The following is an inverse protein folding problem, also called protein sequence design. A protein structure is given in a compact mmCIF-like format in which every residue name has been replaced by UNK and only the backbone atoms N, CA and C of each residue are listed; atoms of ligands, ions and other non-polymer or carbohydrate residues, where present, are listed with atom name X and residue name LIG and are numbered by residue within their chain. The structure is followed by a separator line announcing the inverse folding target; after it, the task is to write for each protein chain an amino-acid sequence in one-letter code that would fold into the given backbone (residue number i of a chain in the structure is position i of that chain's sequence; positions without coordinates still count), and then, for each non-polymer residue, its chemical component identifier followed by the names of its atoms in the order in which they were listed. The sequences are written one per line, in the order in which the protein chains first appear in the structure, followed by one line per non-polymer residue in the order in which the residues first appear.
data_IF_042450006296
#
_entry.id   IF_042450006296
#
_cell.length_a   1.000
_cell.length_b   1.000
_cell.length_c   1.000
_cell.angle_alpha   90.00
_cell.angle_beta   90.00
_cell.angle_gamma   90.00
#
_symmetry.space_group_name_H-M   'P 1'
#
loop_
_entity.id
_entity.type
_entity.pdbx_description
1 polymer ?
#
# COMPACT_ATOMS: atom_id res chain seq x y z
N UNK A 1 30.77 35.66 -15.90
CA UNK A 1 30.42 36.35 -14.87
C UNK A 1 29.41 35.94 -13.95
N UNK A 2 29.25 36.40 -12.90
CA UNK A 2 27.84 36.02 -11.88
C UNK A 2 26.61 36.48 -12.71
N UNK A 3 26.64 37.59 -12.82
CA UNK A 3 25.30 38.15 -13.67
C UNK A 3 25.03 37.19 -14.97
N UNK A 4 26.19 36.92 -15.80
CA UNK A 4 25.98 36.25 -17.10
C UNK A 4 25.48 34.65 -16.91
N UNK A 5 25.81 34.02 -15.55
CA UNK A 5 25.29 32.87 -15.14
C UNK A 5 23.99 32.72 -14.46
N UNK A 6 23.69 33.44 -13.59
CA UNK A 6 22.36 33.95 -13.37
C UNK A 6 21.82 33.70 -13.83
N UNK A 7 21.66 34.63 -15.50
CA UNK A 7 21.08 34.49 -16.43
C UNK A 7 20.65 33.47 -16.79
N UNK A 8 22.00 32.35 -17.07
CA UNK A 8 22.22 31.67 -17.63
C UNK A 8 20.74 30.27 -16.94
N UNK A 9 21.46 30.18 -16.03
CA UNK A 9 20.55 29.44 -15.04
C UNK A 9 18.78 30.30 -14.82
N UNK A 10 18.46 31.63 -15.09
CA UNK A 10 16.97 31.63 -15.41
C UNK A 10 16.63 31.47 -16.59
N UNK A 11 17.10 31.50 -17.88
CA UNK A 11 16.86 30.81 -18.91
C UNK A 11 16.60 29.29 -19.05
N UNK A 12 17.40 28.43 -18.37
CA UNK A 12 16.77 27.14 -18.25
C UNK A 12 15.66 26.79 -17.30
N UNK A 13 15.52 27.59 -16.40
CA UNK A 13 14.19 27.59 -15.28
C UNK A 13 13.17 27.88 -16.29
N UNK A 14 13.47 29.38 -17.24
CA UNK A 14 12.08 29.51 -18.28
C UNK A 14 11.38 28.43 -19.05
N UNK A 15 12.86 27.76 -19.40
CA UNK A 15 12.49 26.72 -20.42
C UNK A 15 11.65 25.09 -20.06
N UNK A 16 12.36 25.36 -18.30
CA UNK A 16 11.60 24.19 -17.72
C UNK A 16 10.40 24.68 -17.54
N UNK A 17 9.97 25.74 -17.53
CA UNK A 17 8.62 26.11 -17.18
C UNK A 17 7.63 25.99 -18.35
N UNK A 18 8.15 26.26 -19.26
CA UNK A 18 7.25 25.95 -20.62
C UNK A 18 7.28 24.60 -21.04
N UNK A 19 8.26 23.90 -20.99
CA UNK A 19 8.50 22.49 -20.79
C UNK A 19 6.99 21.44 -19.52
N UNK A 20 7.26 21.95 -18.76
CA UNK A 20 6.13 21.87 -17.33
C UNK A 20 4.33 21.98 -17.87
N UNK A 21 4.48 23.62 -18.41
CA UNK A 21 2.86 23.58 -18.91
C UNK A 21 2.90 23.17 -20.30
N UNK A 22 3.38 22.55 -21.22
CA UNK A 22 3.19 21.17 -22.34
C UNK A 22 3.32 19.77 -21.77
N UNK A 23 3.60 19.50 -20.19
CA UNK A 23 3.43 18.07 -19.71
C UNK A 23 1.88 18.11 -19.23
N UNK A 24 1.60 19.20 -18.63
CA UNK A 24 0.20 19.88 -18.02
C UNK A 24 -0.81 19.41 -18.97
N UNK A 25 -0.77 19.58 -20.41
CA UNK A 25 -1.89 19.16 -21.38
C UNK A 25 -2.57 17.92 -21.01
N UNK A 26 -3.45 17.83 -21.28
CA UNK A 26 -3.94 16.32 -21.05
C UNK A 26 -4.05 15.41 -22.25
N UNK A 27 -2.81 15.83 -23.29
CA UNK A 27 -3.07 15.00 -24.36
C UNK A 27 -1.77 14.36 -24.63
N UNK A 28 -1.44 14.44 -23.77
CA UNK A 28 0.53 13.84 -23.77
C UNK A 28 0.39 12.18 -23.23
N UNK A 29 1.33 11.63 -24.10
CA UNK A 29 1.22 10.21 -24.33
C UNK A 29 2.32 9.75 -23.02
N UNK A 30 2.68 8.53 -22.33
CA UNK A 30 3.79 8.56 -20.94
C UNK A 30 5.38 8.84 -22.59
N UNK A 31 4.94 8.54 -23.22
CA UNK A 31 6.73 8.23 -24.36
C UNK A 31 6.72 9.78 -24.08
N UNK A 32 5.62 11.04 -24.62
CA UNK A 32 5.60 12.19 -24.78
C UNK A 32 6.41 12.57 -23.17
N UNK A 33 5.90 12.33 -21.95
CA UNK A 33 6.03 12.85 -20.57
C UNK A 33 7.64 12.50 -20.33
N UNK A 34 7.85 11.07 -21.06
CA UNK A 34 9.03 10.69 -20.58
C UNK A 34 10.34 11.58 -21.48
N UNK A 35 10.22 12.28 -22.74
CA UNK A 35 10.53 13.00 -23.93
C UNK A 35 10.77 14.15 -23.28
N UNK A 36 9.53 15.02 -22.40
CA UNK A 36 9.87 16.26 -21.85
C UNK A 36 10.51 15.96 -20.74
N UNK A 37 10.26 15.18 -19.72
CA UNK A 37 11.50 14.85 -18.52
C UNK A 37 12.69 14.47 -18.83
N UNK A 38 13.24 14.32 -20.14
CA UNK A 38 14.40 14.10 -20.53
C UNK A 38 14.66 15.68 -20.37
N UNK A 39 14.41 16.25 -20.93
CA UNK A 39 14.41 17.34 -21.75
C UNK A 39 14.98 18.61 -20.49
N UNK A 40 14.05 18.22 -19.29
CA UNK A 40 13.91 18.76 -17.79
C UNK A 40 15.00 18.51 -17.26
N UNK A 41 15.53 17.33 -17.38
CA UNK A 41 16.44 16.80 -16.66
C UNK A 41 17.81 17.25 -17.17
N UNK A 42 18.26 17.39 -18.35
CA UNK A 42 19.15 18.21 -19.08
C UNK A 42 19.60 19.71 -18.92
N UNK A 43 18.31 20.74 -18.35
CA UNK A 43 18.25 21.66 -18.21
C UNK A 43 18.59 21.52 -16.44
N UNK A 44 18.20 21.43 -15.68
CA UNK A 44 18.19 20.83 -14.36
C UNK A 44 19.96 20.69 -14.07
N UNK A 45 20.43 19.70 -14.81
CA UNK A 45 21.68 19.44 -15.00
C UNK A 45 22.78 20.28 -15.55
N UNK A 46 21.91 21.48 -16.22
CA UNK A 46 23.27 22.75 -16.75
C UNK A 46 22.86 23.61 -15.49
N UNK A 47 21.98 23.77 -15.09
CA UNK A 47 21.93 24.70 -13.92
C UNK A 47 22.91 24.57 -13.04
N UNK A 48 23.15 23.18 -12.32
CA UNK A 48 23.94 22.47 -11.65
C UNK A 48 25.42 22.46 -12.11
N UNK A 49 25.73 22.25 -13.39
CA UNK A 49 26.69 22.41 -13.75
C UNK A 49 27.45 23.76 -13.90
N UNK A 50 26.56 25.26 -14.28
CA UNK A 50 26.77 26.57 -14.23
C UNK A 50 27.14 27.12 -12.62
N UNK A 51 26.01 26.45 -11.69
CA UNK A 51 26.47 26.90 -10.97
C UNK A 51 27.92 26.20 -9.92
N UNK A 52 28.01 25.08 -10.19
CA UNK A 52 29.43 24.65 -9.74
C UNK A 52 30.89 25.56 -10.39
N UNK A 53 30.65 25.97 -11.90
CA UNK A 53 31.81 26.33 -12.40
C UNK A 53 31.73 27.80 -12.18
N UNK A 54 30.61 28.36 -12.10
CA UNK A 54 31.17 30.62 -11.96
C UNK A 54 31.94 30.57 -10.62
N UNK A 55 32.70 31.65 -11.26
CA UNK A 55 34.11 31.99 -10.40
C UNK A 55 33.80 33.71 -10.44
N UNK A 56 34.35 34.16 -9.57
CA UNK A 56 34.78 35.25 -9.38
C UNK A 56 36.26 35.75 -8.55
N UNK A 57 37.14 35.58 -9.27
CA UNK A 57 38.56 35.60 -8.28
C UNK A 57 38.94 34.46 -7.85
N UNK A 58 38.70 33.38 -8.42
CA UNK A 58 39.03 32.20 -8.35
C UNK A 58 38.08 31.31 -7.19
N UNK A 59 36.95 31.92 -6.57
CA UNK A 59 36.05 31.84 -5.79
C UNK A 59 34.74 31.09 -6.66
N UNK A 60 34.34 29.89 -6.53
CA UNK A 60 33.04 29.55 -6.94
C UNK A 60 31.78 29.88 -6.09
N UNK A 61 31.66 31.25 -6.55
CA UNK A 61 30.97 32.05 -5.69
C UNK A 61 28.53 31.61 -5.87
N UNK A 62 28.60 30.39 -6.66
CA UNK A 62 27.40 29.69 -6.66
C UNK A 62 27.43 28.20 -5.96
N UNK A 63 28.80 27.89 -5.91
CA UNK A 63 28.73 26.97 -5.01
C UNK A 63 28.69 26.64 -3.63
N UNK A 64 28.41 27.55 -2.66
CA UNK A 64 28.52 27.59 -1.43
C UNK A 64 27.91 28.38 -0.58
N UNK A 65 27.16 28.65 0.39
CA UNK A 65 27.23 30.14 1.01
C UNK A 65 28.09 30.23 2.04
N UNK A 66 28.45 31.54 2.39
CA UNK A 66 29.32 32.30 2.93
C UNK A 66 29.32 33.75 2.45
N UNK A 67 30.64 34.25 2.57
CA UNK A 67 30.42 35.92 1.89
C UNK A 67 32.35 36.02 1.57
N UNK A 68 32.48 36.94 0.80
CA UNK A 68 33.43 37.11 0.05
C UNK A 68 33.57 38.77 0.63
N UNK A 69 34.78 39.05 1.11
CA UNK A 69 35.47 40.60 1.05
C UNK A 69 36.35 40.92 0.15
N UNK A 70 36.03 42.65 -0.60
CA UNK A 70 36.92 42.64 -1.87
C UNK A 70 36.99 44.03 -1.27
N UNK A 71 38.58 44.21 -1.59
CA UNK A 71 39.39 45.61 -1.12
C UNK A 71 39.15 46.37 -2.00
N UNK A 72 38.48 47.90 -1.91
CA UNK A 72 38.36 48.49 -2.39
C UNK A 72 38.72 50.22 -2.62
N UNK A 73 39.62 50.32 -1.76
CA UNK A 73 40.30 51.23 -1.01
C UNK A 73 41.78 51.19 -1.21
N UNK A 74 42.87 52.14 -0.58
CA UNK A 74 44.40 51.72 -0.28
C UNK A 74 44.91 51.16 0.79
N UNK A 75 43.63 51.78 2.10
CA UNK A 75 44.25 51.21 2.85
C UNK A 75 43.28 50.37 3.87
N UNK A 76 43.75 49.22 4.31
CA UNK A 76 42.89 48.21 5.12
C UNK A 76 41.78 48.48 5.68
N UNK A 77 40.74 48.04 5.88
CA UNK A 77 39.70 47.63 6.03
C UNK A 77 38.20 49.00 5.72
N UNK A 78 38.84 49.15 3.97
CA UNK A 78 37.82 49.72 3.18
C UNK A 78 37.90 48.41 2.20
N UNK A 79 36.48 47.85 2.74
CA UNK A 79 36.20 46.38 1.73
C UNK A 79 34.67 46.62 1.52
N UNK A 80 34.13 45.79 0.87
CA UNK A 80 32.81 45.43 0.25
C UNK A 80 32.84 43.96 0.78
N UNK A 81 31.59 43.45 1.57
CA UNK A 81 31.45 42.40 1.93
C UNK A 81 30.51 41.85 0.65
N UNK A 82 30.71 40.59 0.13
CA UNK A 82 29.84 40.14 -0.68
C UNK A 82 29.00 38.89 -0.09
N UNK A 83 27.80 38.32 0.27
CA UNK A 83 26.80 37.49 0.71
C UNK A 83 27.13 36.28 -0.85
N UNK A 84 27.59 35.20 -0.30
CA UNK A 84 27.45 34.27 -1.22
C UNK A 84 26.18 33.40 -0.84
N UNK A 85 25.47 32.57 -1.87
CA UNK A 85 24.50 31.43 -1.73
C UNK A 85 24.85 30.81 -2.41
N UNK A 86 24.60 29.91 -2.19
CA UNK A 86 24.85 28.44 -2.87
C UNK A 86 23.54 28.44 -3.85
N UNK A 87 23.61 28.21 -4.81
CA UNK A 87 22.31 28.24 -5.93
C UNK A 87 22.67 27.13 -7.28
N UNK A 88 21.53 26.22 -6.61
CA UNK A 88 21.40 24.89 -7.55
C UNK A 88 20.31 24.49 -7.42
N UNK A 89 20.40 23.17 -8.38
CA UNK A 89 19.00 22.85 -8.36
C UNK A 89 18.24 22.47 -6.93
N UNK A 90 18.79 21.99 -6.41
CA UNK A 90 18.30 21.50 -4.83
C UNK A 90 18.09 22.74 -3.93
N UNK A 91 18.85 23.80 -4.05
CA UNK A 91 18.44 25.10 -3.12
C UNK A 91 17.66 25.80 -3.60
N UNK A 92 17.28 25.97 -4.65
CA UNK A 92 16.08 26.04 -5.49
C UNK A 92 14.62 25.28 -5.52
N UNK A 93 14.70 24.72 -4.70
CA UNK A 93 13.64 23.43 -4.07
C UNK A 93 12.88 22.65 -5.02
N UNK A 94 14.21 22.26 -6.60
CA UNK A 94 13.78 21.38 -7.34
C UNK A 94 13.97 20.22 -7.10
N UNK A 95 14.78 19.41 -6.08
CA UNK A 95 15.22 18.50 -5.45
C UNK A 95 13.91 17.13 -6.31
N UNK A 96 14.46 16.27 -7.17
CA UNK A 96 13.42 14.91 -7.97
C UNK A 96 12.34 15.84 -8.47
N UNK A 97 12.21 17.22 -9.23
CA UNK A 97 11.53 17.65 -9.76
C UNK A 97 10.72 16.84 -11.11
N UNK A 98 10.03 16.49 -11.72
CA UNK A 98 9.38 15.85 -12.48
C UNK A 98 8.04 15.85 -12.89
N UNK A 99 7.55 15.86 -14.38
CA UNK A 99 6.30 15.43 -14.99
C UNK A 99 5.84 14.45 -14.60
N UNK A 100 6.92 13.07 -14.82
CA UNK A 100 6.58 11.63 -15.66
C UNK A 100 6.47 10.53 -14.37
N UNK A 101 6.94 11.14 -13.12
CA UNK A 101 7.15 9.98 -12.01
C UNK A 101 8.33 9.49 -11.64
N UNK A 102 9.28 9.64 -13.10
CA UNK A 102 10.63 9.07 -13.10
C UNK A 102 11.83 10.00 -12.32
N UNK A 103 11.08 10.76 -11.63
CA UNK A 103 12.49 11.99 -10.62
C UNK A 103 13.31 11.35 -9.77
N UNK A 104 14.12 11.50 -9.47
CA UNK A 104 15.46 11.07 -8.80
C UNK A 104 16.38 12.46 -7.91
N UNK A 105 16.07 11.65 -6.72
CA UNK A 105 17.21 12.12 -5.88
C UNK A 105 18.35 11.77 -5.18
N UNK A 106 19.40 12.31 -5.31
CA UNK A 106 20.71 11.87 -4.66
C UNK A 106 20.91 11.38 -3.40
N UNK A 107 20.99 10.53 -2.92
CA UNK A 107 21.18 9.68 -1.28
C UNK A 107 22.58 10.20 -0.76
N UNK A 108 23.03 10.29 0.18
CA UNK A 108 23.83 10.88 0.42
C UNK A 108 24.36 9.57 1.51
N UNK A 109 26.27 8.95 1.20
CA UNK A 109 26.68 7.81 1.73
C UNK A 109 26.26 8.04 3.38
N UNK A 110 25.99 6.69 4.12
CA UNK A 110 25.57 6.50 5.21
C UNK A 110 27.13 6.86 6.15
N UNK A 111 27.10 7.68 7.40
CA UNK A 111 28.45 7.63 8.10
C UNK A 111 28.31 6.72 9.32
N UNK A 112 29.28 7.18 10.73
CA UNK A 112 29.37 6.36 11.61
C UNK A 112 28.38 7.18 12.33
N UNK A 113 28.62 8.76 12.16
CA UNK A 113 27.48 9.53 12.76
C UNK A 113 25.98 8.93 12.80
N UNK A 114 25.65 8.28 11.51
CA UNK A 114 24.09 8.44 10.86
C UNK A 114 24.18 6.52 11.81
N UNK A 115 24.79 5.94 12.33
CA UNK A 115 25.11 4.75 12.42
C UNK A 115 24.90 4.86 13.69
N UNK A 116 25.25 5.73 14.70
CA UNK A 116 25.13 6.04 15.81
C UNK A 116 24.21 6.91 16.69
N UNK A 117 23.31 7.33 15.63
CA UNK A 117 22.40 8.30 16.03
C UNK A 117 20.62 7.45 15.70
N UNK A 118 21.34 6.50 14.97
CA UNK A 118 19.90 5.23 14.38
C UNK A 118 20.22 3.82 15.46
N UNK A 119 21.33 4.11 15.97
CA UNK A 119 21.28 2.54 17.11
C UNK A 119 20.36 2.17 17.41
N UNK A 120 20.04 1.00 17.77
CA UNK A 120 19.05 0.36 18.90
C UNK A 120 19.78 -0.26 19.76
N UNK A 121 20.74 -0.92 19.71
CA UNK A 121 21.51 -1.25 20.59
C UNK A 121 23.10 -1.36 20.63
N UNK A 122 24.07 -0.79 21.94
CA UNK A 122 25.12 -0.96 21.85
C UNK A 122 25.76 -1.33 20.85
N UNK A 123 26.77 -0.78 20.03
CA UNK A 123 27.70 -1.39 19.04
C UNK A 123 28.54 -2.81 19.26
N UNK A 124 28.71 -3.56 18.79
CA UNK A 124 29.39 -4.83 18.70
C UNK A 124 31.20 -4.65 18.82
N UNK A 125 31.98 -4.84 19.43
CA UNK A 125 32.75 -4.97 19.43
C UNK A 125 33.88 -5.51 17.54
N UNK A 126 34.67 -4.32 17.53
CA UNK A 126 35.42 -4.91 15.90
C UNK A 126 35.49 -5.98 16.09
N UNK A 127 35.42 -6.53 14.50
CA UNK A 127 35.90 -7.70 14.52
C UNK A 127 37.37 -7.86 14.20
N UNK A 128 37.94 -9.22 13.71
CA UNK A 128 39.59 -9.27 13.03
C UNK A 128 39.65 -8.32 12.09
N UNK A 129 39.10 -7.55 11.18
CA UNK A 129 38.85 -7.08 10.38
C UNK A 129 38.62 -5.40 10.22
N UNK A 130 38.23 -5.13 11.82
CA UNK A 130 37.61 -3.85 12.15
C UNK A 130 36.31 -3.21 11.67
N UNK A 131 36.03 -3.78 11.63
CA UNK A 131 34.25 -3.87 11.16
C UNK A 131 33.31 -4.10 12.68
N UNK A 132 33.35 -2.94 12.67
CA UNK A 132 31.66 -3.27 13.57
C UNK A 132 30.20 -2.68 13.01
N UNK A 133 29.45 -3.63 13.79
CA UNK A 133 27.93 -4.26 13.62
C UNK A 133 26.91 -3.16 14.31
N UNK A 134 26.24 -2.62 13.61
CA UNK A 134 25.16 -1.95 14.22
C UNK A 134 23.98 -2.59 14.00
N UNK A 135 22.81 -2.47 15.35
CA UNK A 135 21.53 -2.68 14.77
C UNK A 135 20.74 -1.66 14.82
N UNK A 136 20.00 -1.43 13.71
CA UNK A 136 19.04 -0.43 13.62
C UNK A 136 17.97 -0.68 12.94
N UNK A 137 16.97 -0.10 12.90
CA UNK A 137 15.29 0.01 12.30
C UNK A 137 15.67 -0.56 10.86
N UNK A 138 14.86 -1.72 10.63
CA UNK A 138 14.77 -2.02 9.07
C UNK A 138 14.03 -1.56 8.36
N UNK A 139 12.82 -0.28 9.18
CA UNK A 139 12.04 0.66 8.33
C UNK A 139 11.07 -0.33 8.06
N UNK A 140 10.89 -1.43 8.23
CA UNK A 140 9.53 -1.96 7.89
C UNK A 140 8.03 -1.47 8.07
N UNK A 141 7.22 -1.51 7.39
CA UNK A 141 5.93 -1.13 7.52
C UNK A 141 5.30 -2.08 8.33
N UNK A 142 4.27 -1.79 9.39
CA UNK A 142 3.83 -2.28 9.93
C UNK A 142 2.80 -2.80 9.05
N UNK A 143 2.46 -4.44 9.82
CA UNK A 143 1.44 -5.06 8.89
C UNK A 143 -0.32 -4.27 8.69
N UNK A 144 -1.07 -4.76 8.30
CA UNK A 144 -2.62 -4.41 8.06
C UNK A 144 -3.51 -5.88 7.59
N UNK A 145 -4.39 -5.79 7.61
CA UNK A 145 -5.19 -7.08 7.64
C UNK A 145 -5.19 -7.79 6.34
N UNK A 146 -5.09 -6.35 5.39
CA UNK A 146 -5.15 -6.49 3.94
C UNK A 146 -3.44 -7.48 3.43
N UNK A 147 -2.29 -7.25 4.53
CA UNK A 147 -1.05 -7.75 4.64
C UNK A 147 -1.31 -9.74 4.86
N UNK A 148 -1.94 -9.67 5.94
CA UNK A 148 -2.36 -10.90 6.67
C UNK A 148 -2.94 -11.87 5.39
N UNK A 149 -3.91 -11.60 5.15
CA UNK A 149 -4.96 -12.01 3.86
C UNK A 149 -4.14 -12.48 2.90
N UNK A 150 -2.87 -11.44 2.32
CA UNK A 150 -2.08 -11.77 1.27
C UNK A 150 -0.92 -12.61 1.76
N UNK A 151 -0.40 -12.80 2.52
CA UNK A 151 0.59 -13.64 3.24
C UNK A 151 -0.12 -14.98 3.40
N UNK A 152 -1.40 -15.62 3.42
CA UNK A 152 -1.54 -17.03 3.66
C UNK A 152 -1.34 -17.80 2.71
N UNK A 153 -0.90 -18.85 3.42
CA UNK A 153 -0.82 -19.96 2.72
C UNK A 153 -1.51 -20.75 2.59
N UNK A 154 -2.20 -21.64 1.44
CA UNK A 154 -3.09 -22.70 0.86
C UNK A 154 -3.33 -23.52 2.33
N UNK A 155 -4.71 -23.88 2.36
CA UNK A 155 -5.36 -24.18 3.69
C UNK A 155 -5.12 -23.57 4.47
N UNK A 156 -4.48 -22.26 4.90
CA UNK A 156 -4.44 -21.97 6.35
C UNK A 156 -6.19 -20.96 6.73
N UNK A 157 -6.07 -20.97 7.74
CA UNK A 157 -7.52 -20.86 8.47
C UNK A 157 -7.48 -20.18 9.09
N UNK A 158 -8.50 -19.13 8.89
CA UNK A 158 -8.75 -17.77 9.66
C UNK A 158 -10.08 -17.72 10.82
N UNK A 159 -9.62 -17.69 11.84
CA UNK A 159 -10.62 -17.87 12.75
C UNK A 159 -11.47 -16.61 13.03
N UNK A 160 -12.92 -16.43 13.01
CA UNK A 160 -13.41 -15.02 12.87
C UNK A 160 -15.16 -15.16 13.71
N UNK A 161 -15.28 -14.09 14.00
CA UNK A 161 -16.67 -14.16 14.53
C UNK A 161 -17.27 -13.40 13.83
N UNK A 162 -18.09 -13.40 13.31
CA UNK A 162 -18.52 -12.42 11.79
C UNK A 162 -20.02 -13.02 11.12
N UNK A 163 -21.22 -12.26 10.73
CA UNK A 163 -21.92 -12.46 10.34
C UNK A 163 -21.63 -13.27 8.49
N UNK A 164 -21.89 -14.39 8.45
CA UNK A 164 -21.48 -15.62 7.47
C UNK A 164 -22.73 -15.98 6.86
N UNK A 165 -24.15 -15.13 6.47
CA UNK A 165 -25.23 -15.51 6.07
C UNK A 165 -26.17 -16.70 7.12
N UNK A 166 -24.85 -17.55 8.14
CA UNK A 166 -26.01 -18.71 8.37
C UNK A 166 -26.12 -18.22 9.79
N UNK A 167 -27.17 -17.97 10.49
CA UNK A 167 -28.17 -17.98 11.78
C UNK A 167 -26.75 -16.56 12.62
N UNK A 168 -26.71 -16.77 14.09
CA UNK A 168 -25.56 -15.49 14.74
C UNK A 168 -24.86 -15.42 14.07
N UNK A 169 -23.74 -14.55 14.54
CA UNK A 169 -22.02 -14.70 14.14
C UNK A 169 -21.57 -15.70 15.31
N UNK A 170 -20.74 -16.82 15.01
CA UNK A 170 -20.42 -17.47 15.82
C UNK A 170 -18.47 -17.97 15.55
N UNK A 171 -17.91 -17.98 15.99
CA UNK A 171 -16.31 -18.13 15.90
C UNK A 171 -16.22 -19.56 14.71
N UNK A 172 -15.95 -19.31 13.97
CA UNK A 172 -15.90 -19.85 12.43
C UNK A 172 -14.50 -19.93 11.93
N UNK A 173 -14.00 -21.32 11.14
CA UNK A 173 -12.70 -21.33 10.48
C UNK A 173 -13.23 -21.24 9.41
N UNK A 174 -12.58 -20.19 8.61
CA UNK A 174 -12.15 -19.74 7.26
C UNK A 174 -11.49 -20.23 6.39
N UNK A 175 -11.00 -20.75 5.83
CA UNK A 175 -10.28 -22.12 5.41
C UNK A 175 -9.84 -21.58 3.54
N UNK A 176 -8.43 -20.83 3.87
CA UNK A 176 -7.95 -20.52 2.19
C UNK A 176 -7.53 -21.18 1.38
N UNK A 177 -8.17 -20.72 0.18
CA UNK A 177 -7.72 -21.23 -1.13
C UNK A 177 -6.87 -20.84 -1.92
N UNK A 178 -5.85 -20.72 -2.17
CA UNK A 178 -4.93 -20.26 -2.73
C UNK A 178 -5.12 -20.12 -4.39
N UNK A 179 -5.53 -21.57 -4.86
CA UNK A 179 -5.87 -21.18 -6.35
C UNK A 179 -6.70 -20.67 -6.57
N UNK A 180 -8.22 -20.27 -5.67
CA UNK A 180 -8.77 -19.04 -6.41
C UNK A 180 -9.19 -18.04 -5.42
N UNK A 181 -8.37 -17.97 -4.45
CA UNK A 181 -8.11 -16.36 -3.90
C UNK A 181 -9.33 -16.35 -3.06
N UNK A 182 -10.00 -17.22 -2.04
CA UNK A 182 -11.22 -16.82 -1.77
C UNK A 182 -11.45 -17.91 -0.43
N UNK A 183 -12.11 -18.06 0.27
CA UNK A 183 -12.19 -19.15 1.77
C UNK A 183 -13.56 -19.58 1.36
N UNK A 184 -13.21 -21.07 1.63
CA UNK A 184 -14.57 -21.73 2.57
C UNK A 184 -14.52 -22.02 3.76
N UNK A 185 -15.78 -22.49 4.29
CA UNK A 185 -16.16 -22.66 5.34
C UNK A 185 -17.66 -23.40 5.61
N UNK A 186 -17.68 -23.90 6.86
CA UNK A 186 -18.87 -25.01 7.47
C UNK A 186 -20.03 -24.08 7.95
N UNK A 187 -20.91 -24.38 8.48
CA UNK A 187 -22.16 -23.24 9.04
C UNK A 187 -23.10 -24.67 9.50
N UNK A 188 -24.07 -24.40 10.43
CA UNK A 188 -25.25 -24.95 10.45
C UNK A 188 -26.41 -24.01 10.88
N UNK A 189 -27.87 -24.43 10.06
CA UNK A 189 -28.61 -23.34 10.11
C UNK A 189 -29.12 -24.55 11.22
N UNK A 190 -30.15 -24.33 12.62
CA UNK A 190 -30.31 -25.05 13.83
C UNK A 190 -32.04 -25.41 13.11
N UNK A 191 -32.49 -26.71 13.62
CA UNK A 191 -33.89 -27.03 13.20
C UNK A 191 -34.74 -25.90 13.97
N UNK A 192 -36.20 -26.14 13.20
CA UNK A 192 -37.00 -25.73 13.61
C UNK A 192 -37.93 -26.23 14.95
N UNK A 193 -38.10 -25.31 15.91
CA UNK A 193 -38.68 -25.90 17.06
C UNK A 193 -39.75 -25.64 17.28
N UNK A 194 -40.76 -25.50 16.51
CA UNK A 194 -41.93 -25.51 16.40
C UNK A 194 -42.76 -26.00 14.90
N UNK A 195 -44.23 -26.65 15.32
CA UNK A 195 -44.68 -26.69 13.81
C UNK A 195 -45.01 -25.36 13.04
N UNK A 196 -44.94 -25.42 12.29
CA UNK A 196 -44.52 -23.87 11.39
C UNK A 196 -43.42 -23.36 10.46
N UNK A 197 -42.45 -23.48 12.31
CA UNK A 197 -41.24 -22.97 11.98
C UNK A 197 -40.00 -23.71 10.82
N UNK A 198 -39.57 -22.71 10.12
CA UNK A 198 -38.37 -23.06 8.91
C UNK A 198 -37.23 -22.15 9.21
N UNK A 199 -36.46 -23.04 8.68
CA UNK A 199 -35.15 -22.60 8.46
C UNK A 199 -34.78 -22.53 7.15
N UNK A 200 -35.95 -22.20 6.37
CA UNK A 200 -35.50 -22.63 4.39
C UNK A 200 -35.79 -21.21 4.47
N UNK A 201 -35.95 -20.07 5.34
CA UNK A 201 -35.62 -18.65 4.28
C UNK A 201 -34.38 -17.85 5.08
N UNK A 202 -33.60 -18.82 5.78
CA UNK A 202 -31.87 -18.27 6.03
C UNK A 202 -31.42 -18.80 4.62
N UNK A 203 -31.65 -20.19 4.37
CA UNK A 203 -31.45 -20.81 3.07
C UNK A 203 -32.15 -20.11 1.95
N UNK A 204 -32.87 -19.74 1.34
CA UNK A 204 -33.40 -18.97 0.78
C UNK A 204 -32.79 -17.42 0.32
N UNK A 205 -32.70 -16.91 1.34
CA UNK A 205 -31.80 -15.73 1.27
C UNK A 205 -30.30 -15.76 1.14
N UNK A 206 -29.89 -16.84 1.56
CA UNK A 206 -28.17 -17.12 0.81
C UNK A 206 -28.22 -17.61 -0.48
N UNK A 207 -29.16 -18.39 -1.09
CA UNK A 207 -29.79 -18.65 -2.51
C UNK A 207 -29.40 -17.67 -3.43
N UNK A 208 -30.86 -17.27 -3.18
CA UNK A 208 -31.12 -15.92 -3.70
C UNK A 208 -31.67 -14.63 -3.05
N UNK A 209 -30.82 -13.82 -3.02
CA UNK A 209 -31.00 -12.87 -2.26
C UNK A 209 -31.85 -11.68 -2.56
N UNK A 210 -31.84 -11.64 -3.57
CA UNK A 210 -33.23 -10.75 -4.26
C UNK A 210 -34.13 -10.96 -5.00
N UNK A 211 -35.57 -10.30 -5.13
CA UNK A 211 -36.52 -10.57 -5.40
C UNK A 211 -36.33 -11.12 -7.54
N UNK A 212 -36.59 -12.18 -7.94
CA UNK A 212 -36.56 -12.08 -8.94
C UNK A 212 -36.02 -13.14 -9.35
N UNK A 213 -34.31 -13.18 -8.68
CA UNK A 213 -33.15 -14.42 -8.60
C UNK A 213 -33.56 -15.87 -9.15
N UNK A 214 -32.82 -16.07 -9.50
CA UNK A 214 -32.84 -17.79 -9.59
C UNK A 214 -31.34 -18.78 -9.37
N UNK A 215 -31.51 -19.80 -8.81
CA UNK A 215 -30.20 -20.57 -8.86
C UNK A 215 -30.58 -21.79 -9.01
N UNK A 216 -29.49 -22.47 -9.86
CA UNK A 216 -29.37 -23.43 -10.10
C UNK A 216 -28.58 -24.09 -9.08
N UNK A 217 -29.54 -25.51 -9.07
CA UNK A 217 -28.81 -26.46 -8.13
C UNK A 217 -29.01 -27.83 -8.65
N UNK A 218 -28.24 -28.57 -7.89
CA UNK A 218 -28.59 -30.16 -7.59
C UNK A 218 -29.39 -30.95 -6.33
N UNK A 219 -29.99 -31.09 -6.44
CA UNK A 219 -30.90 -31.83 -5.49
C UNK A 219 -30.89 -33.68 -5.45
N UNK A 220 -30.03 -34.12 -4.38
CA UNK A 220 -29.56 -35.81 -4.37
C UNK A 220 -30.93 -35.58 -3.49
N UNK A 221 -31.36 -36.86 -3.59
CA UNK A 221 -32.34 -37.15 -2.58
C UNK A 221 -32.09 -39.15 -2.82
N UNK A 222 -31.75 -39.96 -1.74
CA UNK A 222 -31.43 -41.18 -1.55
C UNK A 222 -30.19 -41.36 -2.73
N UNK A 223 -30.15 -42.06 -3.61
CA UNK A 223 -29.08 -42.12 -4.94
C UNK A 223 -29.80 -41.69 -5.91
N UNK A 224 -30.77 -40.69 -6.36
CA UNK A 224 -31.37 -39.93 -7.35
C UNK A 224 -30.67 -38.53 -6.83
N UNK A 225 -30.35 -38.25 -8.27
CA UNK A 225 -29.75 -36.69 -8.78
C UNK A 225 -30.50 -35.83 -9.77
N UNK A 226 -31.42 -34.61 -9.54
CA UNK A 226 -32.04 -33.91 -10.09
C UNK A 226 -31.17 -32.59 -10.52
N UNK A 227 -30.75 -32.10 -11.24
CA UNK A 227 -30.54 -30.34 -11.97
C UNK A 227 -32.50 -29.75 -11.94
N UNK A 228 -32.22 -28.84 -10.72
CA UNK A 228 -33.11 -28.09 -10.58
C UNK A 228 -32.91 -26.44 -10.61
N UNK A 229 -33.98 -25.90 -10.24
CA UNK A 229 -34.12 -24.07 -10.48
C UNK A 229 -34.51 -23.95 -9.35
N UNK A 230 -34.27 -22.81 -8.12
CA UNK A 230 -34.87 -22.49 -7.33
C UNK A 230 -35.10 -21.01 -7.50
N UNK A 231 -36.71 -20.48 -7.29
CA UNK A 231 -36.89 -19.10 -7.85
C UNK A 231 -36.83 -18.47 -6.28
N UNK A 232 -36.87 -17.63 -6.27
CA UNK A 232 -36.57 -16.08 -5.21
C UNK A 232 -38.40 -16.65 -4.63
N UNK A 233 -38.94 -16.79 -5.15
CA UNK A 233 -40.26 -17.57 -3.71
C UNK A 233 -40.52 -18.87 -3.45
N UNK A 234 -39.20 -19.56 -3.66
CA UNK A 234 -39.25 -21.13 -2.43
C UNK A 234 -39.45 -22.05 -3.71
N UNK A 235 -40.10 -21.69 -4.91
CA UNK A 235 -40.59 -22.19 -6.10
C UNK A 235 -39.36 -23.23 -6.44
N UNK A 236 -39.55 -24.45 -6.74
CA UNK A 236 -38.42 -25.59 -7.06
C UNK A 236 -38.87 -26.22 -8.32
N UNK A 237 -38.38 -25.82 -9.65
CA UNK A 237 -38.82 -26.70 -10.73
C UNK A 237 -37.57 -27.47 -11.21
N UNK A 238 -37.88 -28.36 -12.28
CA UNK A 238 -37.00 -28.78 -13.43
C UNK A 238 -35.90 -28.01 -14.24
N UNK A 239 -35.07 -28.22 -14.52
CA UNK A 239 -33.97 -27.13 -15.77
C UNK A 239 -34.61 -26.89 -16.53
N UNK A 240 -35.50 -27.46 -17.50
CA UNK A 240 -36.23 -27.01 -18.58
C UNK A 240 -37.97 -26.41 -17.92
N UNK A 241 -37.89 -26.38 -16.58
CA UNK A 241 -39.06 -25.74 -16.59
C UNK A 241 -40.11 -26.52 -16.11
N UNK A 242 -40.56 -27.75 -16.16
CA UNK A 242 -41.15 -28.41 -15.60
C UNK A 242 -41.96 -28.61 -14.48
N UNK A 243 -42.50 -28.27 -13.63
CA UNK A 243 -43.47 -28.23 -12.35
C UNK A 243 -42.66 -29.54 -11.98
N UNK A 244 -42.27 -29.58 -10.12
CA UNK A 244 -41.92 -30.75 -9.34
C UNK A 244 -42.99 -30.31 -8.46
N UNK A 245 -42.98 -32.01 -7.91
CA UNK A 245 -43.36 -32.27 -6.68
C UNK A 245 -42.65 -33.24 -5.51
N UNK A 246 -42.97 -33.29 -4.58
CA UNK A 246 -42.53 -34.09 -3.47
C UNK A 246 -43.55 -35.24 -3.30
N UNK A 247 -43.61 -36.93 -3.43
CA UNK A 247 -44.29 -38.09 -3.31
C UNK A 247 -44.76 -38.26 -1.82
N UNK A 248 -44.90 -39.13 -1.24
CA UNK A 248 -45.33 -39.50 -0.20
C UNK A 248 -43.71 -40.55 0.45
N UNK A 249 -42.81 -40.74 -0.90
CA UNK A 249 -41.56 -41.46 0.06
C UNK A 249 -40.88 -40.24 -0.01
N UNK A 250 -40.99 -38.87 -0.02
CA UNK A 250 -40.13 -37.69 -0.21
C UNK A 250 -39.36 -37.41 -1.27
N UNK A 251 -39.39 -38.48 -2.98
CA UNK A 251 -39.00 -38.57 -3.68
C UNK A 251 -39.55 -37.12 -4.53
N UNK A 252 -38.78 -36.14 -5.15
CA UNK A 252 -38.83 -35.26 -6.00
C UNK A 252 -39.49 -36.10 -7.81
N UNK A 253 -40.91 -35.58 -7.76
CA UNK A 253 -41.23 -36.35 -8.98
C UNK A 253 -41.78 -35.18 -9.90
N UNK A 254 -42.26 -35.53 -11.53
CA UNK A 254 -42.81 -34.50 -12.09
C UNK A 254 -44.27 -34.98 -12.40
N UNK A 255 -44.64 -36.02 -11.69
CA UNK A 255 -46.15 -36.83 -11.70
C UNK A 255 -46.56 -36.05 -10.67
N UNK A 256 -47.98 -35.44 -11.09
CA UNK A 256 -48.39 -34.94 -9.89
C UNK A 256 -49.87 -35.76 -9.47
N UNK A 257 -49.80 -36.77 -10.28
CA UNK A 257 -51.00 -37.76 -9.43
C UNK A 257 -51.23 -38.15 -8.09
N UNK A 258 -51.90 -38.65 -7.57
CA UNK A 258 -51.87 -38.92 -6.04
C UNK A 258 -51.72 -37.88 -4.74
N UNK A 259 -50.96 -38.47 -3.81
CA UNK A 259 -50.51 -37.33 -3.02
C UNK A 259 -49.38 -37.34 -3.06
N UNK A 260 -49.24 -36.20 -3.51
CA UNK A 260 -48.31 -34.76 -4.05
C UNK A 260 -48.23 -33.74 -3.41
N UNK A 261 -47.11 -32.95 -2.57
CA UNK A 261 -47.12 -31.69 -2.51
C UNK A 261 -46.03 -30.43 -3.70
N UNK A 262 -46.11 -29.62 -3.96
CA UNK A 262 -45.51 -28.35 -4.63
C UNK A 262 -44.29 -28.76 -4.51
N UNK A 263 -43.23 -28.91 -5.55
CA UNK A 263 -41.89 -28.96 -4.43
C UNK A 263 -41.45 -27.38 -4.30
N UNK A 264 -40.78 -27.15 -3.23
CA UNK A 264 -40.18 -25.81 -2.74
C UNK A 264 -38.83 -26.06 -2.06
N UNK A 265 -38.75 -25.41 -1.32
CA UNK A 265 -37.42 -25.08 -0.24
C UNK A 265 -38.02 -25.25 0.90
N UNK A 266 -38.77 -24.94 1.68
CA UNK A 266 -39.63 -25.08 2.41
C UNK A 266 -39.51 -26.73 3.02
N UNK A 267 -40.53 -27.28 1.58
CA UNK A 267 -41.13 -28.20 1.72
C UNK A 267 -40.20 -29.47 1.71
N UNK A 268 -38.69 -29.39 1.25
CA UNK A 268 -37.39 -30.18 1.33
C UNK A 268 -36.39 -30.28 3.05
N UNK A 269 -37.07 -28.74 3.33
CA UNK A 269 -36.60 -29.01 4.56
C UNK A 269 -37.20 -29.21 5.78
N UNK A 270 -38.41 -29.61 5.27
CA UNK A 270 -39.38 -30.86 6.43
C UNK A 270 -39.53 -31.85 5.55
N UNK A 271 -38.96 -32.46 4.95
CA UNK A 271 -39.26 -34.01 4.26
C UNK A 271 -39.24 -34.65 4.76
N UNK A 272 -40.76 -35.66 4.76
CA UNK A 272 -40.88 -36.60 5.64
C UNK A 272 -41.83 -37.71 5.06
N UNK A 273 -41.49 -38.91 5.15
CA UNK A 273 -42.44 -39.96 4.44
C UNK A 273 -43.18 -40.18 5.06
N UNK A 274 -44.42 -40.31 4.71
CA UNK A 274 -45.32 -41.35 5.42
C UNK A 274 -45.80 -42.68 5.24
N UNK A 275 -45.22 -43.24 3.95
CA UNK A 275 -45.53 -45.28 4.08
C UNK A 275 -44.78 -45.95 4.72
N UNK A 276 -45.13 -46.44 5.12
CA UNK A 276 -44.71 -48.03 6.16
C UNK A 276 -43.67 -47.48 7.64
N UNK A 277 -42.58 -47.24 7.83
CA UNK A 277 -42.38 -46.39 9.18
C UNK A 277 -41.61 -45.16 8.60
N UNK A 278 -42.61 -43.94 9.38
CA UNK A 278 -42.75 -43.03 8.91
C UNK A 278 -41.21 -41.81 9.64
N UNK A 279 -40.79 -41.13 8.68
CA UNK A 279 -38.99 -40.91 8.72
C UNK A 279 -38.90 -39.93 8.15
N UNK A 280 -37.88 -38.88 8.55
CA UNK A 280 -37.03 -38.09 7.76
C UNK A 280 -36.73 -38.63 6.49
N UNK A 281 -36.56 -37.73 5.87
CA UNK A 281 -35.95 -38.06 4.22
C UNK A 281 -35.15 -36.88 4.03
N UNK A 282 -33.47 -36.80 4.32
CA UNK A 282 -32.50 -36.09 3.73
C UNK A 282 -32.06 -35.76 2.25
N UNK A 283 -31.72 -34.70 1.76
CA UNK A 283 -31.71 -33.99 1.03
C UNK A 283 -30.30 -33.30 0.57
N UNK A 284 -29.82 -33.34 -0.27
CA UNK A 284 -28.36 -32.95 -0.29
C UNK A 284 -28.80 -32.01 -1.53
N UNK A 285 -28.03 -30.55 -1.23
CA UNK A 285 -28.10 -29.40 -2.45
C UNK A 285 -27.26 -29.19 -2.52
N UNK A 286 -26.98 -29.14 -4.04
CA UNK A 286 -25.04 -28.75 -4.30
C UNK A 286 -25.59 -28.08 -5.73
N UNK A 287 -24.76 -26.38 -5.23
CA UNK A 287 -24.64 -24.86 -5.88
C UNK A 287 -23.83 -25.64 -7.43
N UNK A 288 -23.64 -24.57 -8.01
CA UNK A 288 -22.74 -24.18 -9.20
C UNK A 288 -20.89 -24.28 -8.41
N UNK A 289 -20.83 -23.54 -7.62
CA UNK A 289 -19.96 -23.38 -6.79
C UNK A 289 -19.09 -24.44 -5.94
N UNK A 290 -20.00 -25.74 -5.70
CA UNK A 290 -19.54 -26.75 -5.07
C UNK A 290 -19.77 -26.82 -3.51
N UNK A 291 -20.58 -25.73 -3.28
CA UNK A 291 -21.35 -24.98 -1.93
C UNK A 291 -22.12 -26.52 -1.54
N UNK A 292 -22.11 -27.14 -0.54
CA UNK A 292 -23.48 -28.22 -0.39
C UNK A 292 -24.32 -27.97 1.11
N UNK A 293 -25.44 -27.95 0.81
CA UNK A 293 -26.38 -28.21 2.22
C UNK A 293 -26.89 -29.17 2.01
N UNK A 294 -26.64 -29.69 3.25
CA UNK A 294 -27.54 -30.92 3.75
C UNK A 294 -28.45 -31.19 4.73
N UNK A 295 -29.56 -31.10 3.93
CA UNK A 295 -31.06 -30.79 4.52
C UNK A 295 -31.23 -32.42 5.91
N UNK A 296 -31.60 -32.09 6.59
CA UNK A 296 -32.14 -33.34 7.41
C UNK A 296 -33.17 -33.94 7.27
N UNK A 297 -33.95 -33.07 6.78
CA UNK A 297 -35.86 -33.70 6.58
C UNK A 297 -36.09 -32.66 8.07
N UNK A 298 -37.65 -33.17 7.89
CA UNK A 298 -38.47 -33.11 8.88
C UNK A 298 -38.04 -33.65 10.68
N UNK A 299 -38.14 -33.21 11.30
CA UNK A 299 -37.95 -33.84 12.47
C UNK A 299 -39.69 -34.43 12.89
N UNK A 300 -40.81 -33.91 12.43
CA UNK A 300 -41.98 -34.75 11.91
C UNK A 300 -42.42 -33.69 10.79
N UNK A 301 -43.54 -34.70 10.19
CA UNK A 301 -44.14 -34.32 9.09
C UNK A 301 -44.34 -32.54 8.93
N UNK A 302 -44.09 -31.42 9.79
CA UNK A 302 -44.21 -29.80 9.65
C UNK A 302 -43.12 -28.95 10.22
N UNK A 303 -42.12 -29.59 11.11
CA UNK A 303 -41.24 -29.24 11.64
C UNK A 303 -39.77 -29.36 10.56
N UNK A 304 -39.13 -28.46 10.42
CA UNK A 304 -37.86 -28.39 9.53
C UNK A 304 -36.58 -29.05 11.09
N UNK A 305 -35.88 -30.33 9.68
CA UNK A 305 -34.64 -30.64 10.55
C UNK A 305 -33.36 -28.86 10.62
N UNK A 306 -32.86 -29.93 10.78
CA UNK A 306 -30.73 -29.21 10.59
C UNK A 306 -30.49 -29.02 9.25
N UNK A 307 -30.13 -27.81 9.14
CA UNK A 307 -29.39 -27.97 7.89
C UNK A 307 -27.67 -27.60 7.70
N UNK A 308 -27.16 -28.68 7.36
CA UNK A 308 -25.44 -28.48 7.73
C UNK A 308 -24.91 -28.15 6.43
N UNK A 309 -23.95 -26.79 6.59
CA UNK A 309 -23.64 -26.43 5.18
C UNK A 309 -22.10 -26.45 5.34
N UNK A 310 -21.85 -26.82 3.88
CA UNK A 310 -20.41 -27.31 3.99
C UNK A 310 -19.86 -26.64 2.97
N UNK A 311 -18.69 -26.21 2.50
CA UNK A 311 -17.84 -25.45 1.43
C UNK A 311 -18.65 -24.18 0.69
N UNK A 312 -19.31 -23.41 2.07
CA UNK A 312 -19.58 -22.45 1.79
C UNK A 312 -18.55 -21.13 1.51
N UNK A 313 -18.92 -20.59 0.30
CA UNK A 313 -17.47 -19.63 0.30
C UNK A 313 -17.74 -18.25 -0.24
N UNK A 314 -16.80 -17.88 0.86
CA UNK A 314 -16.79 -16.21 1.00
C UNK A 314 -15.29 -15.53 0.12
N UNK A 315 -15.22 -14.27 -0.23
CA UNK A 315 -14.02 -13.79 -1.09
C UNK A 315 -13.30 -13.06 0.40
N UNK A 316 -11.99 -13.08 -0.02
CA UNK A 316 -10.98 -12.19 0.72
C UNK A 316 -11.43 -10.90 1.05
N UNK A 317 -12.45 -10.02 -0.03
CA UNK A 317 -12.42 -9.02 -0.14
C UNK A 317 -13.81 -9.07 1.24
N UNK A 318 -14.48 -9.89 1.19
CA UNK A 318 -15.61 -9.97 2.26
C UNK A 318 -15.23 -10.29 3.08
N UNK A 319 -14.56 -11.16 3.63
CA UNK A 319 -13.81 -11.70 4.27
C UNK A 319 -12.97 -10.33 5.58
N UNK A 320 -12.63 -9.65 4.59
CA UNK A 320 -11.78 -8.60 5.11
C UNK A 320 -12.36 -7.39 5.90
N UNK A 321 -13.57 -7.29 4.56
CA UNK A 321 -14.38 -6.23 5.15
C UNK A 321 -15.42 -6.42 6.42
N UNK A 322 -15.79 -7.81 6.58
CA UNK A 322 -17.08 -8.14 7.89
C UNK A 322 -15.74 -8.26 8.84
N UNK A 323 -14.77 -8.71 9.29
CA UNK A 323 -13.60 -8.66 9.93
C UNK A 323 -13.39 -7.30 10.90
N UNK A 324 -13.46 -6.28 9.89
CA UNK A 324 -12.72 -5.17 9.94
C UNK A 324 -13.42 -4.23 11.37
N UNK A 325 -14.27 -4.36 11.87
CA UNK A 325 -14.75 -4.12 13.13
C UNK A 325 -14.57 -5.13 14.63
N UNK A 326 -14.27 -6.61 14.14
CA UNK A 326 -14.35 -7.84 14.98
C UNK A 326 -12.93 -8.47 14.89
N UNK A 327 -12.28 -7.55 14.16
CA UNK A 327 -10.78 -8.75 14.29
C UNK A 327 -10.51 -10.44 13.33
N UNK A 328 -9.44 -10.75 13.38
CA UNK A 328 -9.63 -12.57 13.27
C UNK A 328 -8.38 -13.09 13.82
N UNK A 329 -8.19 -14.02 13.72
CA UNK A 329 -6.89 -14.82 14.29
C UNK A 329 -6.66 -15.69 12.86
N UNK A 330 -5.08 -15.90 12.80
CA UNK A 330 -4.43 -17.14 12.10
C UNK A 330 -3.88 -18.28 13.42
N UNK A 331 -4.69 -19.35 13.39
CA UNK A 331 -3.30 -20.41 13.94
C UNK A 331 -2.64 -21.14 13.35
N UNK A 332 -0.90 -21.37 13.45
CA UNK A 332 -0.35 -22.16 12.66
C UNK A 332 0.16 -23.80 13.16
N UNK A 333 0.01 -23.65 14.41
CA UNK A 333 -0.63 -24.53 15.25
C UNK A 333 -1.68 -25.51 15.47
N UNK A 334 -1.37 -26.54 16.19
CA UNK A 334 -2.56 -27.61 16.11
C UNK A 334 -3.46 -27.04 17.42
N UNK A 335 -2.78 -26.72 18.52
CA UNK A 335 -3.34 -26.26 19.88
C UNK A 335 -2.48 -25.28 20.83
N UNK A 336 -3.34 -24.65 21.30
CA UNK A 336 -2.68 -23.30 22.11
C UNK A 336 -1.93 -22.11 21.11
N UNK A 337 -1.51 -21.31 21.73
CA UNK A 337 -0.53 -20.24 20.82
C UNK A 337 0.62 -21.13 20.00
N UNK A 338 1.01 -21.15 19.03
CA UNK A 338 2.08 -21.28 18.30
C UNK A 338 2.90 -20.06 18.14
N UNK A 339 4.26 -19.92 17.95
CA UNK A 339 5.40 -19.05 17.07
C UNK A 339 4.52 -19.23 15.72
N UNK A 340 4.36 -17.98 15.14
CA UNK A 340 3.92 -17.27 14.34
C UNK A 340 2.01 -17.22 13.90
N UNK A 341 1.62 -17.93 15.21
CA UNK A 341 0.00 -17.49 14.53
C UNK A 341 -0.32 -15.43 14.87
N UNK A 342 -0.92 -15.57 14.44
CA UNK A 342 -1.40 -13.93 14.25
C UNK A 342 -2.86 -13.49 14.99
N UNK A 343 -2.42 -12.53 15.15
CA UNK A 343 -3.44 -11.69 15.95
C UNK A 343 -4.22 -10.45 15.14
N UNK A 344 -5.06 -10.13 14.14
CA UNK A 344 -5.45 -8.27 14.30
C UNK A 344 -6.78 -8.30 14.94
N UNK A 345 -6.69 -7.22 15.87
CA UNK A 345 -7.73 -6.42 16.79
C UNK A 345 -8.73 -5.99 16.02
N UNK A 346 -9.88 -5.21 16.56
CA UNK A 346 -10.98 -4.74 15.78
C UNK A 346 -10.81 -2.76 15.64
N UNK A 347 -9.20 -2.73 15.88
CA UNK A 347 -8.55 -1.50 14.94
C UNK A 347 -7.67 -1.49 13.91
N UNK A 348 -7.53 -3.19 13.73
CA UNK A 348 -6.35 -3.20 12.93
C UNK A 348 -5.08 -3.54 13.06
N UNK A 349 -4.93 -3.48 14.10
CA UNK A 349 -3.55 -3.63 14.72
C UNK A 349 -3.36 -5.07 14.77
N UNK A 350 -1.76 -5.53 14.09
CA UNK A 350 -1.56 -7.03 13.63
C UNK A 350 -0.10 -7.32 14.63
N UNK A 351 -0.58 -8.42 15.15
CA UNK A 351 0.58 -9.19 16.02
C UNK A 351 0.63 -10.13 15.56
N UNK A 352 1.86 -10.94 16.12
CA UNK A 352 2.46 -11.93 15.96
C UNK A 352 2.94 -13.00 17.07
N UNK A 353 2.65 -14.22 17.24
CA UNK A 353 3.30 -14.33 18.44
C UNK A 353 4.76 -15.35 18.61
N UNK A 354 5.63 -15.11 18.84
CA UNK A 354 7.23 -15.01 18.92
C UNK A 354 7.31 -16.11 19.39
N UNK A 355 6.18 -17.07 19.98
CA UNK A 355 6.14 -18.26 20.87
C UNK A 355 6.40 -17.95 22.39
N UNK A 356 6.68 -16.68 22.65
CA UNK A 356 5.87 -16.50 24.24
C UNK A 356 5.19 -15.43 24.55
N UNK A 357 5.44 -14.03 23.31
CA UNK A 357 4.33 -13.18 23.75
C UNK A 357 3.81 -12.77 22.20
N UNK A 358 2.38 -12.53 22.22
CA UNK A 358 1.98 -11.61 20.98
C UNK A 358 2.69 -10.14 20.73
N UNK A 359 3.48 -9.80 19.44
CA UNK A 359 4.40 -8.44 19.51
C UNK A 359 3.82 -7.98 17.89
N UNK A 360 4.06 -6.57 17.94
CA UNK A 360 3.79 -6.28 16.71
C UNK A 360 4.02 -6.40 15.41
N UNK A 361 3.17 -6.83 14.86
CA UNK A 361 3.59 -7.28 13.17
C UNK A 361 4.52 -6.11 11.91
N UNK A 362 5.27 -6.85 11.15
CA UNK A 362 5.97 -5.53 10.44
C UNK A 362 5.95 -6.75 9.01
N UNK A 363 5.92 -5.93 7.81
CA UNK A 363 5.60 -6.89 6.69
C UNK A 363 7.16 -6.61 5.85
N UNK A 364 7.75 -7.87 5.44
CA UNK A 364 8.68 -7.89 4.65
C UNK A 364 8.50 -7.39 3.17
N UNK A 365 9.12 -7.30 2.19
CA UNK A 365 9.53 -6.75 1.13
C UNK A 365 8.73 -8.14 0.19
N UNK A 366 9.14 -9.29 0.84
CA UNK A 366 8.39 -10.59 -0.16
C UNK A 366 6.88 -11.12 0.84
N UNK A 367 6.61 -9.83 1.54
CA UNK A 367 5.38 -10.39 1.90
C UNK A 367 4.86 -10.82 2.87
N UNK A 368 6.02 -11.53 3.71
CA UNK A 368 6.24 -12.64 4.74
C UNK A 368 6.01 -11.50 6.16
N UNK A 369 5.61 -11.85 7.06
CA UNK A 369 5.43 -10.92 8.58
C UNK A 369 6.36 -11.54 9.53
N UNK A 370 6.74 -10.27 10.24
CA UNK A 370 7.92 -11.03 11.38
C UNK A 370 7.67 -9.86 11.99
N UNK A 371 7.88 -10.17 13.74
CA UNK A 371 7.60 -9.45 14.94
C UNK A 371 9.56 -8.60 14.57
N UNK A 372 10.60 -9.12 13.93
CA UNK A 372 11.89 -8.36 14.08
C UNK A 372 11.44 -6.75 13.39
N UNK A 373 12.07 -5.98 13.41
CA UNK A 373 12.06 -4.72 12.34
C UNK A 373 13.51 -4.13 12.53
N UNK A 374 14.38 -4.94 12.82
CA UNK A 374 15.44 -4.77 12.72
C UNK A 374 16.55 -5.44 11.43
N UNK A 375 18.15 -4.42 11.72
CA UNK A 375 18.53 -4.72 10.32
C UNK A 375 20.17 -4.41 11.38
N UNK A 376 21.01 -5.47 10.57
CA UNK A 376 22.22 -4.94 11.20
C UNK A 376 23.47 -4.19 9.36
N UNK A 377 23.76 -3.22 10.43
CA UNK A 377 24.85 -2.52 9.37
C UNK A 377 26.37 -2.82 9.60
N UNK A 378 26.51 -2.85 8.85
CA UNK A 378 28.28 -2.98 9.06
C UNK A 378 28.99 -1.47 9.12
N UNK A 379 29.97 -0.92 9.26
CA UNK A 379 31.33 0.17 9.82
C UNK A 379 32.12 -0.39 9.32
N UNK A 380 32.74 -0.03 8.21
CA UNK A 380 33.95 -0.62 7.96
C UNK A 380 35.21 0.08 8.56
N UNK A 381 36.57 -0.68 8.64
CA UNK A 381 37.68 0.33 8.84
C UNK A 381 38.24 1.48 8.62
N UNK A 382 37.33 1.59 6.89
CA UNK A 382 37.40 2.91 6.15
C UNK A 382 36.88 3.74 6.53
N UNK A 383 35.64 3.72 7.51
CA UNK A 383 34.30 4.21 7.52
C UNK A 383 33.65 3.97 6.33
N UNK A 384 33.35 3.52 5.63
CA UNK A 384 32.12 3.14 4.90
C UNK A 384 31.40 2.09 5.68
N UNK A 385 30.06 2.31 5.49
CA UNK A 385 28.86 1.68 5.46
C UNK A 385 28.29 0.43 4.89
N UNK A 386 28.39 -0.74 5.15
CA UNK A 386 27.69 -1.65 4.15
C UNK A 386 26.36 -2.44 5.25
N UNK A 387 25.27 -2.47 3.96
CA UNK A 387 24.62 -4.14 4.76
C UNK A 387 25.24 -5.40 4.58
N UNK A 388 24.50 -6.51 4.75
CA UNK A 388 24.52 -7.87 4.94
C UNK A 388 25.47 -8.39 3.46
N UNK A 389 24.43 -8.33 2.69
CA UNK A 389 25.19 -8.92 1.69
C UNK A 389 26.99 -7.85 0.88
N UNK A 390 26.97 -6.57 1.86
CA UNK A 390 28.40 -5.89 1.68
C UNK A 390 27.92 -4.55 0.08
N UNK A 391 26.75 -4.52 0.55
CA UNK A 391 26.04 -3.04 -0.95
C UNK A 391 26.56 -1.90 0.15
N UNK A 392 27.24 -0.93 -0.51
CA UNK A 392 26.99 0.32 0.08
C UNK A 392 25.88 0.79 0.56
N UNK A 393 25.61 1.47 1.91
CA UNK A 393 24.34 2.17 2.41
C UNK A 393 24.76 3.62 2.67
N UNK A 394 23.07 4.13 2.05
CA UNK A 394 22.83 5.72 2.43
C UNK A 394 21.87 6.30 2.83
N UNK A 395 21.97 7.49 3.16
CA UNK A 395 20.60 7.96 3.71
C UNK A 395 19.66 8.63 3.01
N UNK A 396 18.49 8.24 3.07
CA UNK A 396 17.75 9.52 1.88
C UNK A 396 17.43 10.82 2.47
N UNK A 397 16.42 11.30 1.90
CA UNK A 397 16.27 12.87 2.35
C UNK A 397 15.08 12.97 3.16
N UNK A 398 14.75 11.27 3.30
CA UNK A 398 13.79 11.31 4.59
C UNK A 398 14.32 10.62 6.19
N UNK A 399 15.66 11.12 5.88
CA UNK A 399 16.29 10.19 6.72
C UNK A 399 16.93 8.53 7.24
N UNK A 400 16.59 7.92 5.81
CA UNK A 400 15.84 6.43 5.89
C UNK A 400 17.29 5.86 5.56
N UNK A 401 17.62 4.76 5.89
CA UNK A 401 18.57 3.77 5.20
C UNK A 401 18.31 3.15 3.94
N UNK A 402 19.25 3.01 2.88
CA UNK A 402 18.93 2.07 1.88
C UNK A 402 20.19 1.86 1.23
N UNK A 403 20.19 0.93 0.12
CA UNK A 403 21.47 0.30 -0.96
C UNK A 403 21.02 1.32 -2.24
N UNK A 404 20.28 2.58 -2.45
CA UNK A 404 19.98 3.09 -3.19
C UNK A 404 20.94 4.50 -3.29
N UNK A 405 21.76 4.88 -4.41
CA UNK A 405 22.31 5.89 -4.63
C UNK A 405 21.50 6.75 -4.93
N UNK A 406 20.02 6.60 -5.18
CA UNK A 406 18.87 7.87 -5.41
C UNK A 406 17.98 7.10 -5.38
N UNK A 407 16.73 7.90 -4.77
CA UNK A 407 15.74 7.79 -4.15
C UNK A 407 14.65 8.04 -5.26
N UNK A 408 13.86 7.49 -5.91
CA UNK A 408 12.67 7.87 -6.98
C UNK A 408 12.06 8.80 -5.79
N UNK A 409 11.73 10.19 -7.13
CA UNK A 409 10.96 10.90 -6.79
C UNK A 409 9.26 10.83 -7.55
N UNK A 410 8.14 10.85 -6.68
CA UNK A 410 7.00 10.96 -7.40
C UNK A 410 6.83 12.09 -8.35
N UNK A 411 5.58 12.50 -9.06
CA UNK A 411 5.73 13.75 -10.25
C UNK A 411 5.46 15.00 -9.41
N UNK A 412 6.02 15.63 -9.34
CA UNK A 412 5.44 16.94 -8.54
C UNK A 412 4.48 17.20 -8.77
N UNK A 413 4.10 17.92 -7.42
CA UNK A 413 2.65 17.84 -7.00
C UNK A 413 1.82 19.29 -7.50
N UNK A 414 2.90 20.31 -7.13
CA UNK A 414 2.40 21.66 -8.21
C UNK A 414 3.64 22.53 -8.50
N UNK A 415 4.16 21.89 -10.14
CA UNK A 415 5.56 22.15 -10.09
C UNK A 415 5.43 23.68 -11.12
N UNK A 416 4.56 24.03 -11.46
CA UNK A 416 4.88 25.64 -12.13
C UNK A 416 4.45 26.71 -10.65
N UNK A 417 4.10 26.69 -9.36
CA UNK A 417 4.45 27.14 -8.53
C UNK A 417 6.19 26.72 -7.91
N UNK A 418 6.85 25.63 -7.93
CA UNK A 418 8.17 25.40 -7.31
C UNK A 418 8.75 26.37 -8.69
N UNK A 419 8.65 25.78 -9.55
CA UNK A 419 9.60 26.74 -10.74
C UNK A 419 9.33 28.12 -10.35
N UNK A 420 8.32 28.94 -10.34
CA UNK A 420 7.69 30.22 -10.17
C UNK A 420 8.62 30.85 -8.88
N UNK A 421 9.01 29.96 -8.01
CA UNK A 421 9.77 30.08 -6.34
C UNK A 421 11.10 30.30 -6.50
N UNK A 422 11.27 29.36 -7.44
CA UNK A 422 13.15 29.17 -7.95
C UNK A 422 13.34 30.40 -8.72
N UNK A 423 12.44 30.90 -9.87
CA UNK A 423 12.87 31.98 -10.68
C UNK A 423 13.01 33.49 -9.70
N UNK A 424 11.73 33.18 -8.65
CA UNK A 424 11.71 34.83 -7.57
C UNK A 424 13.21 34.42 -6.84
N UNK A 425 13.48 33.57 -6.64
CA UNK A 425 15.01 33.12 -5.90
C UNK A 425 15.99 33.65 -6.58
N UNK A 426 15.96 33.87 -7.84
CA UNK A 426 17.03 34.21 -8.78
C UNK A 426 17.05 35.44 -8.77
N UNK A 427 15.82 35.99 -9.10
CA UNK A 427 15.60 37.27 -9.63
C UNK A 427 16.14 38.41 -7.79
N UNK A 428 15.62 37.99 -6.79
CA UNK A 428 16.15 38.75 -5.73
C UNK A 428 17.24 37.96 -5.49
N UNK A 429 18.16 37.74 -6.03
CA UNK A 429 19.70 37.34 -5.65
C UNK A 429 20.45 38.06 -6.58
N UNK A 430 19.57 38.36 -7.83
CA UNK A 430 20.05 39.06 -8.92
C UNK A 430 20.06 40.66 -8.90
N UNK A 431 18.99 40.89 -7.73
CA UNK A 431 18.75 42.09 -7.18
C UNK A 431 19.96 42.90 -6.31
N UNK A 432 20.18 41.93 -5.75
CA UNK A 432 21.03 41.84 -4.46
C UNK A 432 22.76 41.59 -5.32
N UNK A 433 23.23 41.24 -5.94
CA UNK A 433 24.14 41.44 -6.76
C UNK A 433 23.98 43.00 -7.31
N UNK A 434 23.41 43.22 -7.94
CA UNK A 434 22.87 44.25 -8.65
C UNK A 434 23.64 45.56 -7.57
N UNK A 435 22.55 45.78 -6.48
CA UNK A 435 23.58 47.06 -5.31
C UNK A 435 24.44 46.76 -5.28
N UNK A 436 25.04 45.32 -4.90
CA UNK A 436 26.47 45.07 -4.27
C UNK A 436 27.47 45.75 -5.91
N UNK A 437 26.85 46.12 -7.54
CA UNK A 437 27.88 46.10 -8.02
C UNK A 437 27.59 47.78 -8.52
N UNK A 438 26.60 48.18 -7.82
CA UNK A 438 26.50 50.07 -7.55
C UNK A 438 27.40 50.40 -6.67
N UNK A 439 27.10 49.05 -5.55
CA UNK A 439 28.18 50.20 -4.41
C UNK A 439 29.58 49.84 -4.53
N UNK A 440 29.87 49.04 -5.48
CA UNK A 440 31.37 48.81 -5.96
C UNK A 440 31.48 50.19 -6.93
N UNK A 441 30.57 50.59 -7.53
CA UNK A 441 31.31 51.23 -8.87
C UNK A 441 31.20 52.99 -8.40
N UNK A 442 30.36 52.69 -6.89
CA UNK A 442 30.39 54.07 -6.20
C UNK A 442 31.60 54.43 -5.65
N UNK A 443 32.09 53.13 -5.00
CA UNK A 443 33.37 53.23 -4.51
C UNK A 443 34.59 53.52 -5.40
N UNK A 444 34.85 52.81 -6.99
CA UNK A 444 35.75 52.97 -7.67
C UNK A 444 35.57 54.81 -7.99
N UNK A 445 34.44 55.44 -8.46
CA UNK A 445 34.23 56.32 -8.41
C UNK A 445 34.73 57.44 -7.60
N UNK A 446 34.58 57.15 -6.41
CA UNK A 446 34.87 58.07 -5.07
C UNK A 446 36.61 57.89 -5.14
N UNK A 447 36.73 56.86 -5.52
CA UNK A 447 38.42 56.88 -5.27
C UNK A 447 39.46 57.40 -6.25
N UNK A 448 38.68 57.05 -8.00
CA UNK A 448 38.93 58.11 -8.82
C UNK A 448 39.21 59.85 -8.72
N UNK A 449 37.72 60.30 -8.16
CA UNK A 449 38.06 61.58 -7.58
C UNK A 449 38.62 61.97 -7.03
N UNK A 450 38.95 60.99 -5.74
CA UNK A 450 40.01 61.65 -4.69
C UNK A 450 41.44 61.70 -5.00
N UNK A 451 41.46 60.37 -5.82
CA UNK A 451 43.18 60.81 -6.90
C UNK A 451 43.22 61.69 -7.99
N UNK A 452 41.96 61.64 -8.51
CA UNK A 452 42.34 63.02 -9.17
C UNK A 452 42.55 64.80 -8.66
N UNK A 453 41.98 64.47 -7.87
CA UNK A 453 41.89 65.61 -6.20
C UNK A 453 43.27 65.97 -5.83
N UNK A 454 43.59 64.73 -5.63
CA UNK A 454 45.12 64.68 -5.39
C UNK A 454 46.31 65.28 -6.38
N UNK A 455 46.05 64.59 -7.39
CA UNK A 455 46.79 65.22 -8.61
C UNK A 455 47.11 66.70 -8.86
N UNK A 456 45.57 66.96 -8.82
CA UNK A 456 45.54 68.62 -8.97
C UNK A 456 46.15 69.57 -7.93
N UNK A 457 46.11 69.01 -6.55
CA UNK A 457 46.54 69.34 -5.20
C UNK A 457 48.29 69.91 -5.31
N UNK A 458 48.41 68.71 -6.27
CA UNK A 458 50.37 68.32 -6.14
C UNK A 458 50.63 69.59 -7.23
N UNK A 459 50.04 69.80 -8.46
CA UNK A 459 50.22 70.64 -9.08
C UNK A 459 50.25 72.16 -8.82
#
# INVERSE_FOLDING_TARGET
TTEGALSEINNNLQRIRELTVQASTGTNSDSDLDSIQDEIKSRLDEIDRVSGQTQFNGVNVLAKDGSMKIQVGANDGQTITIDLKKIDSDTLGLSGFNVNGGGAVANTAATKSDLAAAQLLAPGTADANGTVTYTVSAGLKTSTAADVIASLANNAKVNATIANGFGSPTATDYTYNSATGDFTYSATIAAGTNSGDSNSAQLQSFLTPKAGDTANLNVKIGSTSIDVVLASDGKITAKDGSELFIDVDGNLTQNNAGTVKAATLDALTKNWHTTGTPGAVSTVITTEDETTFTLAGGTNATTSGAITVANARMSAESLQSATKSTGFTVDVGATGNSAGDIKVDSKGIVQQYTGTVFEDAYTKADGSLTTDNTTNLFLQKDGTVTNGSGKAVYVSADGNFTTDAETKAATTADPLKALDEAISSIDKFRSSLGAVQNRLDSAVTNLNNTTTNLSEAQS
#
